data_IF_826746071708
#
_entry.id   IF_826746071708
#
_cell.length_a   1.000
_cell.length_b   1.000
_cell.length_c   1.000
_cell.angle_alpha   90.00
_cell.angle_beta   90.00
_cell.angle_gamma   90.00
#
_symmetry.space_group_name_H-M   'P 1'
#
loop_
_entity.id
_entity.type
_entity.pdbx_description
1 polymer ?
#
# COMPACT_ATOMS: atom_id res chain seq x y z
N UNK A 1 44.89 9.28 -21.46
CA UNK A 1 44.67 8.17 -21.43
C UNK A 1 43.97 8.51 -19.89
N UNK A 2 44.78 9.31 -19.07
CA UNK A 2 44.21 10.31 -17.73
C UNK A 2 42.67 11.18 -17.53
N UNK A 3 42.38 11.98 -18.74
CA UNK A 3 41.52 12.66 -19.17
C UNK A 3 40.64 11.90 -19.21
N UNK A 4 40.52 10.93 -20.29
CA UNK A 4 39.06 9.53 -20.26
C UNK A 4 38.82 9.17 -19.45
N UNK A 5 39.86 8.46 -18.66
CA UNK A 5 39.75 7.82 -17.55
C UNK A 5 38.91 8.80 -16.18
N UNK A 6 39.22 10.11 -15.93
CA UNK A 6 38.93 10.99 -15.20
C UNK A 6 37.16 10.93 -15.73
N UNK A 7 36.39 11.13 -16.59
CA UNK A 7 35.33 11.96 -17.63
C UNK A 7 34.69 9.96 -17.30
N UNK A 8 34.88 8.94 -17.33
CA UNK A 8 34.41 7.90 -17.37
C UNK A 8 34.01 7.81 -16.04
N UNK A 9 34.98 7.60 -14.93
CA UNK A 9 34.39 7.35 -13.59
C UNK A 9 33.67 8.53 -13.45
N UNK A 10 33.89 10.03 -13.40
CA UNK A 10 32.98 10.78 -13.29
C UNK A 10 31.48 10.20 -13.74
N UNK A 11 30.88 9.81 -15.01
CA UNK A 11 29.82 9.39 -15.30
C UNK A 11 29.18 8.09 -14.78
N UNK A 12 30.28 7.30 -14.08
CA UNK A 12 29.76 6.22 -13.45
C UNK A 12 29.43 6.56 -12.02
N UNK A 13 29.71 7.44 -11.98
CA UNK A 13 29.81 7.67 -10.50
C UNK A 13 28.10 8.19 -9.92
N UNK A 14 28.04 9.61 -11.13
CA UNK A 14 26.84 10.32 -11.57
C UNK A 14 25.73 9.25 -11.43
N UNK A 15 25.83 7.93 -12.21
CA UNK A 15 24.62 7.10 -12.14
C UNK A 15 24.68 6.38 -11.26
N UNK A 16 26.19 5.84 -10.71
CA UNK A 16 25.36 5.75 -9.09
C UNK A 16 24.64 6.09 -8.01
N UNK A 17 24.74 7.48 -8.36
CA UNK A 17 24.34 7.97 -7.14
C UNK A 17 22.81 8.46 -7.70
N UNK A 18 22.00 8.98 -8.87
CA UNK A 18 21.04 8.87 -9.59
C UNK A 18 20.12 7.52 -8.75
N UNK A 19 20.96 6.30 -9.03
CA UNK A 19 20.38 4.74 -9.02
C UNK A 19 20.14 5.07 -7.46
N UNK A 20 20.75 5.49 -6.44
CA UNK A 20 20.73 5.99 -4.79
C UNK A 20 19.37 6.08 -4.83
N UNK A 21 19.59 7.75 -5.30
CA UNK A 21 18.42 8.62 -4.76
C UNK A 21 17.38 8.13 -5.64
N UNK A 22 16.82 7.69 -6.64
CA UNK A 22 15.64 7.06 -7.67
C UNK A 22 15.01 6.32 -6.44
N UNK A 23 15.76 5.21 -5.61
CA UNK A 23 15.79 3.93 -4.72
C UNK A 23 15.48 4.70 -3.86
N UNK A 24 16.01 5.47 -2.92
CA UNK A 24 15.71 6.25 -1.90
C UNK A 24 14.24 6.95 -2.14
N UNK A 25 13.80 7.48 -3.26
CA UNK A 25 12.36 8.15 -3.74
C UNK A 25 11.38 6.90 -3.15
N UNK A 26 11.50 6.01 -4.25
CA UNK A 26 11.08 4.98 -4.45
C UNK A 26 10.40 4.24 -2.62
N UNK A 27 11.55 3.91 -1.89
CA UNK A 27 11.11 3.57 -0.42
C UNK A 27 10.30 4.87 0.34
N UNK A 28 10.87 6.42 -0.07
CA UNK A 28 10.27 7.24 1.14
C UNK A 28 8.83 7.86 0.36
N UNK A 29 9.01 7.81 -0.76
CA UNK A 29 7.37 8.21 -1.35
C UNK A 29 6.42 7.58 -1.58
N UNK A 30 6.90 6.05 -1.91
CA UNK A 30 5.94 5.04 -2.17
C UNK A 30 5.79 4.15 -1.42
N UNK A 31 6.56 3.20 -0.97
CA UNK A 31 6.54 1.90 -0.35
C UNK A 31 6.58 1.90 1.06
N UNK A 32 7.22 2.94 1.71
CA UNK A 32 7.04 2.79 3.15
C UNK A 32 5.71 4.18 3.30
N UNK A 33 5.19 4.79 3.05
CA UNK A 33 4.09 5.38 3.38
C UNK A 33 3.11 4.38 3.18
N UNK A 34 2.52 3.86 1.53
CA UNK A 34 1.68 2.66 1.79
C UNK A 34 1.86 1.48 2.90
N UNK A 35 2.86 0.98 2.88
CA UNK A 35 3.00 -0.04 4.10
C UNK A 35 2.80 0.26 5.07
N UNK A 36 3.39 1.82 6.00
CA UNK A 36 2.47 2.16 7.37
C UNK A 36 0.93 2.34 7.40
N UNK A 37 0.61 2.66 6.42
CA UNK A 37 -0.76 2.83 6.04
C UNK A 37 -1.80 1.37 6.47
N UNK A 38 -1.35 0.31 5.07
CA UNK A 38 -1.56 -0.72 5.49
C UNK A 38 -1.82 -1.59 7.21
N UNK A 39 -0.57 -1.45 7.12
CA UNK A 39 -0.14 -1.94 8.85
C UNK A 39 -1.26 -1.18 9.94
N UNK A 40 -1.51 0.19 9.79
CA UNK A 40 -2.04 0.80 10.68
C UNK A 40 -3.65 0.10 10.74
N UNK A 41 -3.80 0.22 9.06
CA UNK A 41 -5.33 -1.11 9.01
C UNK A 41 -5.52 -2.44 9.27
N UNK A 42 -4.09 -3.16 9.53
CA UNK A 42 -4.20 -4.35 9.88
C UNK A 42 -4.31 -4.61 11.38
N UNK A 43 -3.56 -3.67 11.68
CA UNK A 43 -3.38 -3.70 13.27
C UNK A 43 -5.20 -3.47 14.34
N UNK A 44 -5.67 -2.65 13.58
CA UNK A 44 -7.57 -2.07 13.69
C UNK A 44 -8.04 -3.67 13.30
N UNK A 45 -8.03 -3.74 12.18
CA UNK A 45 -8.95 -5.45 11.70
C UNK A 45 -8.58 -6.20 12.82
N UNK A 46 -7.13 -6.55 13.29
CA UNK A 46 -6.57 -7.61 13.80
C UNK A 46 -7.38 -7.58 15.23
N UNK A 47 -7.51 -6.76 15.89
CA UNK A 47 -8.07 -5.63 17.24
C UNK A 47 -9.45 -5.78 17.32
N UNK A 48 -9.86 -5.35 16.31
CA UNK A 48 -11.74 -4.21 16.41
C UNK A 48 -12.41 -5.15 15.62
N UNK A 49 -11.77 -5.53 14.12
CA UNK A 49 -12.06 -6.27 13.05
C UNK A 49 -13.62 -7.51 13.52
N UNK A 50 -14.19 -7.32 13.22
CA UNK A 50 -15.44 -8.46 12.83
C UNK A 50 -14.65 -9.31 11.97
N UNK A 51 -14.77 -10.79 12.72
CA UNK A 51 -14.41 -12.09 11.97
C UNK A 51 -14.99 -11.80 10.57
N UNK A 52 -14.35 -12.08 9.07
CA UNK A 52 -14.88 -12.12 8.22
C UNK A 52 -16.43 -12.24 7.82
N UNK A 53 -16.58 -13.65 8.67
CA UNK A 53 -17.77 -14.00 8.01
C UNK A 53 -18.93 -13.24 9.00
N UNK A 54 -18.86 -12.57 9.97
CA UNK A 54 -19.85 -12.08 10.73
C UNK A 54 -20.39 -10.89 10.05
N UNK A 55 -19.49 -10.02 9.08
CA UNK A 55 -19.63 -8.56 7.99
C UNK A 55 -20.73 -9.17 7.04
N UNK A 56 -20.80 -10.22 6.48
CA UNK A 56 -22.24 -10.60 5.86
C UNK A 56 -22.99 -11.25 6.09
N UNK A 57 -23.48 -11.53 7.14
CA UNK A 57 -24.36 -11.74 8.01
C UNK A 57 -25.33 -11.21 8.69
N UNK A 58 -24.75 -9.96 9.12
CA UNK A 58 -25.21 -9.11 9.69
C UNK A 58 -25.31 -9.32 11.68
N UNK A 59 -24.92 -9.83 12.16
CA UNK A 59 -24.97 -11.22 13.18
C UNK A 59 -23.63 -10.60 13.56
N UNK A 60 -22.66 -9.01 14.15
CA UNK A 60 -22.25 -8.58 14.87
C UNK A 60 -22.48 -7.45 16.00
N UNK A 61 -23.73 -7.75 16.68
CA UNK A 61 -24.40 -7.39 17.44
C UNK A 61 -23.92 -7.05 18.55
N UNK A 62 -22.79 -7.02 18.80
CA UNK A 62 -22.54 -6.10 20.76
C UNK A 62 -22.56 -5.07 20.10
N UNK A 63 -23.53 -4.24 20.69
CA UNK A 63 -23.89 -2.11 20.23
C UNK A 63 -22.51 -1.80 19.94
N UNK A 64 -21.93 -2.15 21.03
CA UNK A 64 -20.24 -0.71 21.88
C UNK A 64 -19.37 -1.41 20.58
N UNK A 65 -18.75 -2.86 20.39
CA UNK A 65 -17.49 -3.02 19.53
C UNK A 65 -17.74 -2.42 18.16
N UNK A 66 -19.34 -2.69 17.84
CA UNK A 66 -20.14 -2.77 16.27
C UNK A 66 -19.67 -1.20 16.25
N UNK A 67 -20.52 -0.31 16.75
CA UNK A 67 -20.10 1.23 16.68
C UNK A 67 -18.56 1.77 16.87
N UNK A 68 -17.82 1.16 17.57
CA UNK A 68 -16.43 1.32 17.60
C UNK A 68 -15.75 1.34 16.69
N UNK A 69 -16.40 -0.02 15.55
CA UNK A 69 -15.87 -0.33 14.21
C UNK A 69 -15.78 0.09 13.23
N UNK A 70 -17.33 1.14 13.51
CA UNK A 70 -17.64 1.37 12.53
C UNK A 70 -17.27 3.34 12.19
N UNK A 71 -16.55 3.70 13.47
CA UNK A 71 -16.29 5.14 13.80
C UNK A 71 -14.50 4.52 13.72
N UNK A 72 -14.06 3.80 13.64
CA UNK A 72 -13.04 3.46 12.86
C UNK A 72 -12.21 2.78 11.87
N UNK A 73 -13.59 2.69 10.71
CA UNK A 73 -13.31 2.90 9.42
C UNK A 73 -13.94 4.13 8.55
N UNK A 74 -14.59 4.55 9.22
CA UNK A 74 -14.90 5.86 8.76
C UNK A 74 -13.91 7.02 9.25
N UNK A 75 -13.19 6.85 10.28
CA UNK A 75 -12.25 7.87 10.96
C UNK A 75 -10.68 7.42 10.29
N UNK A 76 -10.78 5.96 9.88
CA UNK A 76 -8.91 5.56 9.84
C UNK A 76 -9.16 4.89 8.68
N UNK A 77 -9.35 3.29 8.87
CA UNK A 77 -9.79 3.14 7.34
C UNK A 77 -9.49 3.38 5.92
N UNK A 78 -11.23 4.15 5.95
CA UNK A 78 -11.73 4.55 4.27
C UNK A 78 -10.53 5.76 4.12
N UNK A 79 -9.89 6.84 4.90
CA UNK A 79 -8.77 7.60 4.49
C UNK A 79 -8.00 7.25 4.22
N UNK A 80 -6.98 6.10 4.91
CA UNK A 80 -5.82 5.60 4.87
C UNK A 80 -6.36 5.29 3.52
N UNK A 81 -7.06 4.21 2.96
CA UNK A 81 -7.55 3.68 1.84
C UNK A 81 -7.00 4.71 0.60
N UNK A 82 -7.72 5.83 0.89
CA UNK A 82 -7.90 6.83 -0.21
C UNK A 82 -6.65 7.43 0.08
N UNK A 83 -6.09 7.42 1.19
CA UNK A 83 -4.23 8.10 0.87
C UNK A 83 -3.39 7.26 0.23
N UNK A 84 -3.94 6.24 0.37
CA UNK A 84 -2.69 5.02 -0.62
C UNK A 84 -3.38 4.97 -1.96
N UNK A 85 -4.65 4.56 -2.12
CA UNK A 85 -4.96 5.22 -4.04
C UNK A 85 -4.28 6.62 -4.43
N UNK A 86 -4.33 7.59 -3.32
CA UNK A 86 -3.46 8.61 -3.97
C UNK A 86 -2.02 8.77 -4.16
N UNK A 87 -1.54 7.82 -3.26
CA UNK A 87 0.20 7.91 -3.47
C UNK A 87 0.33 6.96 -4.68
N UNK A 88 -0.50 5.73 -4.92
CA UNK A 88 -0.46 5.08 -5.73
C UNK A 88 -0.29 5.37 -7.36
N UNK A 89 -1.36 6.57 -7.74
CA UNK A 89 -2.04 7.21 -8.63
C UNK A 89 -0.75 8.27 -8.99
N UNK A 90 -0.32 8.90 -7.95
CA UNK A 90 0.95 10.15 -8.22
C UNK A 90 2.22 9.53 -8.34
N UNK A 91 2.19 8.38 -7.72
CA UNK A 91 3.80 7.91 -7.82
C UNK A 91 3.55 6.32 -8.85
N UNK A 92 2.95 6.15 -9.36
CA UNK A 92 3.13 4.98 -10.55
C UNK A 92 4.43 4.66 -10.82
N UNK A 93 5.22 5.58 -11.48
CA UNK A 93 6.62 5.72 -11.84
C UNK A 93 7.48 5.53 -11.11
N UNK A 94 7.50 5.31 -9.51
CA UNK A 94 8.17 4.73 -8.56
C UNK A 94 8.33 3.08 -8.37
N UNK A 95 6.99 2.66 -8.83
CA UNK A 95 6.83 0.99 -8.64
C UNK A 95 8.46 0.41 -9.52
N UNK A 96 8.59 -0.28 -8.43
CA UNK A 96 9.89 -0.90 -9.09
C UNK A 96 10.36 -1.43 -10.43
N UNK A 97 11.09 -1.67 -11.63
CA UNK A 97 11.01 -2.81 -12.37
C UNK A 97 10.87 -4.17 -12.13
N UNK A 98 11.11 -4.87 -11.38
CA UNK A 98 10.86 -6.14 -11.38
C UNK A 98 9.97 -6.02 -10.48
N UNK A 99 8.59 -5.38 -10.06
CA UNK A 99 7.28 -5.23 -9.39
C UNK A 99 5.97 -5.24 -10.99
N UNK A 100 4.83 -5.45 -10.22
CA UNK A 100 3.91 -5.26 -10.88
C UNK A 100 2.63 -4.76 -10.38
N UNK A 101 2.30 -4.50 -11.67
CA UNK A 101 0.82 -3.05 -11.18
C UNK A 101 -0.14 -3.74 -11.12
N UNK A 102 -0.68 -4.92 -11.16
CA UNK A 102 -1.37 -5.61 -10.86
C UNK A 102 -2.18 -5.31 -9.49
N UNK A 103 -1.45 -5.62 -8.76
CA UNK A 103 -1.69 -5.75 -6.88
C UNK A 103 -2.31 -4.29 -6.49
N UNK A 104 -1.36 -3.41 -7.39
CA UNK A 104 -2.19 -2.19 -6.79
C UNK A 104 -3.79 -1.70 -7.70
N UNK A 105 -3.52 -1.86 -8.83
CA UNK A 105 -4.83 -1.99 -9.31
C UNK A 105 -6.17 -2.70 -8.77
N UNK A 106 -6.22 -3.99 -8.08
CA UNK A 106 -6.88 -4.71 -7.20
C UNK A 106 -6.58 -4.43 -6.03
N UNK A 107 -5.78 -3.58 -5.53
CA UNK A 107 -6.32 -2.41 -4.07
C UNK A 107 -6.74 -1.08 -4.37
N UNK A 108 -6.73 -0.68 -5.54
CA UNK A 108 -7.64 0.65 -5.76
C UNK A 108 -9.01 0.03 -6.27
N UNK A 109 -9.36 -0.82 -6.96
CA UNK A 109 -10.57 -1.23 -6.85
C UNK A 109 -11.15 -1.75 -5.63
N UNK A 110 -10.73 -2.62 -4.66
CA UNK A 110 -11.49 -2.70 -3.56
C UNK A 110 -11.46 -1.58 -2.78
N UNK A 111 -10.56 -0.57 -2.37
CA UNK A 111 -10.72 0.65 -2.02
C UNK A 111 -11.89 1.31 -2.15
N UNK A 112 -11.89 1.52 -3.51
CA UNK A 112 -13.41 2.13 -4.52
C UNK A 112 -14.54 1.61 -3.61
N UNK A 113 -14.65 0.03 -4.06
CA UNK A 113 -16.12 -0.29 -3.76
C UNK A 113 -16.27 -0.91 -2.37
N UNK A 114 -15.06 -1.16 -1.38
CA UNK A 114 -15.50 -1.02 -0.07
C UNK A 114 -16.16 0.45 0.53
N UNK A 115 -15.50 1.66 -0.12
CA UNK A 115 -16.47 2.34 0.47
C UNK A 115 -17.82 3.08 -0.16
N UNK A 116 -18.30 2.19 -1.03
CA UNK A 116 -19.42 2.24 -1.36
C UNK A 116 -20.54 0.80 -0.48
N UNK A 117 -19.87 0.03 -0.35
CA UNK A 117 -20.18 -0.65 0.35
C UNK A 117 -20.75 -0.43 1.47
N UNK A 118 -19.63 0.57 2.34
CA UNK A 118 -20.14 1.25 3.61
C UNK A 118 -20.94 1.95 3.37
N UNK A 119 -21.74 2.39 2.42
CA UNK A 119 -22.50 3.62 2.27
C UNK A 119 -23.70 3.09 2.26
N UNK A 120 -23.81 1.46 1.45
CA UNK A 120 -24.60 0.96 1.33
C UNK A 120 -24.32 0.23 0.57
N UNK A 121 -24.83 -1.66 1.44
CA UNK A 121 -24.27 -2.81 1.34
C UNK A 121 -24.81 -3.44 -0.08
N UNK A 122 -24.05 -4.54 -0.46
CA UNK A 122 -25.17 -4.78 -1.91
C UNK A 122 -24.26 -6.22 -1.80
N UNK A 123 -24.44 -7.40 -2.66
CA UNK A 123 -24.58 -8.96 -2.51
C UNK A 123 -22.77 -9.04 -2.91
N UNK A 124 -22.76 -8.49 -4.20
CA UNK A 124 -21.58 -8.24 -5.29
C UNK A 124 -19.86 -7.54 -4.66
N UNK A 125 -20.25 -7.03 -3.35
CA UNK A 125 -19.19 -7.16 -2.35
C UNK A 125 -18.02 -8.09 -2.29
N UNK A 126 -18.52 -9.63 -2.86
CA UNK A 126 -17.47 -10.45 -1.77
C UNK A 126 -16.27 -10.84 -3.29
N UNK A 127 -17.11 -10.43 -3.91
CA UNK A 127 -15.84 -10.29 -5.88
C UNK A 127 -14.63 -8.92 -5.55
N UNK A 128 -14.79 -8.30 -4.57
CA UNK A 128 -13.98 -7.36 -4.20
C UNK A 128 -13.51 -6.98 -3.05
N UNK A 129 -13.31 -8.07 -2.27
CA UNK A 129 -12.27 -8.33 -0.78
C UNK A 129 -11.11 -7.77 -1.43
N UNK A 130 -10.49 -7.57 0.25
CA UNK A 130 -9.30 -7.07 0.48
C UNK A 130 -8.59 -8.14 -0.01
N UNK A 131 -7.60 -7.49 -1.24
CA UNK A 131 -6.95 -8.48 -1.67
C UNK A 131 -5.72 -9.00 -0.63
N UNK A 132 -5.49 -10.42 -0.58
CA UNK A 132 -4.99 -10.64 1.27
C UNK A 132 -3.62 -11.00 0.72
N UNK A 133 -2.91 -10.74 -0.23
CA UNK A 133 -1.55 -10.86 -0.76
C UNK A 133 -0.81 -9.29 -0.32
N UNK A 134 -1.77 -8.21 -0.95
CA UNK A 134 -1.05 -6.77 -1.44
C UNK A 134 -0.42 -6.14 0.18
N UNK A 135 -0.47 -6.22 1.49
CA UNK A 135 0.01 -5.74 2.29
C UNK A 135 1.66 -6.67 2.19
N UNK A 136 1.80 -8.00 2.03
CA UNK A 136 2.71 -8.94 2.10
C UNK A 136 3.98 -8.35 0.58
N UNK A 137 2.92 -8.15 -0.51
CA UNK A 137 3.36 -7.41 -1.39
C UNK A 137 4.32 -6.40 -1.66
N UNK A 138 3.95 -5.39 -0.83
CA UNK A 138 4.48 -3.93 -0.85
C UNK A 138 5.79 -4.24 0.14
N UNK A 139 5.44 -5.34 1.10
CA UNK A 139 6.53 -5.16 2.32
C UNK A 139 7.44 -5.98 1.40
N UNK A 140 7.52 -6.81 0.73
CA UNK A 140 8.34 -7.63 -0.01
C UNK A 140 9.04 -6.82 -0.91
N UNK A 141 8.38 -6.14 -1.64
CA UNK A 141 9.01 -5.05 -2.92
C UNK A 141 9.93 -4.33 -2.26
N UNK A 142 9.66 -3.12 -0.86
CA UNK A 142 10.24 -2.73 0.19
C UNK A 142 11.79 -3.24 0.35
N UNK A 143 11.71 -4.78 0.68
CA UNK A 143 12.54 -5.21 0.75
C UNK A 143 13.63 -5.37 0.50
N UNK A 144 12.67 -5.84 -0.89
CA UNK A 144 13.93 -5.81 -2.13
C UNK A 144 14.55 -4.87 -2.37
N UNK A 145 14.01 -3.49 -2.62
CA UNK A 145 14.38 -2.10 -2.67
C UNK A 145 15.49 -1.75 -1.16
N UNK A 146 15.78 -1.69 -0.47
CA UNK A 146 16.35 -2.44 0.82
C UNK A 146 17.73 -2.55 0.44
N UNK A 147 17.82 -3.88 0.12
CA UNK A 147 18.79 -4.17 -0.52
C UNK A 147 20.01 -3.97 -1.42
N UNK A 148 18.95 -3.37 -2.39
CA UNK A 148 19.81 -2.62 -3.60
C UNK A 148 20.26 -1.19 -2.97
N UNK A 149 19.94 -0.51 -1.79
CA UNK A 149 20.93 0.75 -0.88
C UNK A 149 21.79 0.25 0.02
N UNK A 150 23.06 0.43 -0.35
CA UNK A 150 24.20 0.70 0.94
C UNK A 150 23.53 1.67 1.40
N UNK A 151 23.57 1.85 2.99
CA UNK A 151 23.45 2.57 3.91
C UNK A 151 24.85 3.01 4.58
#
# INVERSE_FOLDING_TARGET
TTLVANVLYDAFKNTFLNRQEHIRKQLSEFYNPILTLLSVNADIFEKIGPPARKLIVGEYQKEENFRVWNELVDLVIIPNNNVICDIVKANMHLISDDDSISPYLEFITHAFVYREFRKKPFEDYEKFQFPGGFHEHISQQRDNLKKKVRW
#
